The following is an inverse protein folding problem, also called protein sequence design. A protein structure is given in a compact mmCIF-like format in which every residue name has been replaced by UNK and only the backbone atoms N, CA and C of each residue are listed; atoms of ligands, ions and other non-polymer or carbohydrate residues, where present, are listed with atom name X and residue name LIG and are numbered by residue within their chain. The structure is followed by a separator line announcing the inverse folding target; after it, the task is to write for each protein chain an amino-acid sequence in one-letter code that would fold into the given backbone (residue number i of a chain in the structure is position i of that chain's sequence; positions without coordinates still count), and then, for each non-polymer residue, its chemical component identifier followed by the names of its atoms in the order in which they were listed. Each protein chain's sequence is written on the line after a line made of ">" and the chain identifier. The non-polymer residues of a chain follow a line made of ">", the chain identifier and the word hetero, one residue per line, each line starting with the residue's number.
data_IF_222227324559
#
_entry.id   IF_222227324559
#
_cell.length_a   1.000
_cell.length_b   1.000
_cell.length_c   1.000
_cell.angle_alpha   90.00
_cell.angle_beta   90.00
_cell.angle_gamma   90.00
#
_symmetry.space_group_name_H-M   'P 1'
#
loop_
_entity.id
_entity.type
_entity.pdbx_description
1 polymer ?
#
# COMPACT_ATOMS: atom_id res chain seq x y z
N UNK A 1 52.22 7.99 -11.47
CA UNK A 1 51.21 6.25 -11.29
C UNK A 1 50.50 6.52 -9.59
N UNK A 2 51.25 7.19 -8.42
CA UNK A 2 50.31 7.02 -7.31
C UNK A 2 49.58 8.11 -7.02
N UNK A 3 49.31 8.94 -7.70
CA UNK A 3 48.33 9.86 -7.77
C UNK A 3 47.08 9.77 -8.35
N UNK A 4 47.69 8.79 -9.83
CA UNK A 4 46.51 8.97 -10.75
C UNK A 4 45.01 7.90 -9.78
N UNK A 5 46.38 6.90 -9.55
CA UNK A 5 45.26 5.47 -8.50
C UNK A 5 44.41 6.58 -7.43
N UNK A 6 44.62 7.30 -6.55
CA UNK A 6 44.63 7.81 -6.06
C UNK A 6 42.85 8.86 -6.27
N UNK A 7 43.29 9.62 -7.84
CA UNK A 7 42.24 10.36 -7.88
C UNK A 7 40.84 9.32 -8.82
N UNK A 8 41.61 8.11 -9.51
CA UNK A 8 40.26 7.29 -9.50
C UNK A 8 39.74 6.29 -8.40
N UNK A 9 40.17 6.11 -7.38
CA UNK A 9 39.67 5.52 -6.18
C UNK A 9 38.61 6.56 -5.71
N UNK A 10 39.08 7.33 -5.83
CA UNK A 10 37.88 9.25 -4.97
C UNK A 10 36.82 8.95 -6.08
N UNK A 11 37.13 8.94 -7.20
CA UNK A 11 35.73 8.75 -8.39
C UNK A 11 35.36 7.48 -8.33
N UNK A 12 35.83 6.74 -7.91
CA UNK A 12 34.76 5.86 -7.92
C UNK A 12 33.90 5.43 -6.72
N UNK A 13 34.66 5.73 -5.59
CA UNK A 13 33.97 5.94 -4.14
C UNK A 13 32.71 7.53 -4.78
N UNK A 14 32.80 8.29 -5.36
CA UNK A 14 32.22 9.35 -5.63
C UNK A 14 30.91 8.48 -5.89
N UNK A 15 31.01 7.84 -7.56
CA UNK A 15 30.15 6.90 -8.07
C UNK A 15 29.58 5.91 -7.49
N UNK A 16 29.79 5.58 -6.57
CA UNK A 16 29.32 4.06 -5.55
C UNK A 16 28.38 5.34 -4.32
N UNK A 17 29.11 5.89 -4.01
CA UNK A 17 28.14 6.64 -3.46
C UNK A 17 26.71 7.39 -3.46
N UNK A 18 26.80 8.27 -5.05
CA UNK A 18 25.71 8.00 -5.57
C UNK A 18 24.65 7.50 -6.35
N UNK A 19 25.09 6.52 -6.69
CA UNK A 19 24.41 5.47 -6.98
C UNK A 19 23.34 4.89 -5.43
N UNK A 20 24.25 4.60 -4.31
CA UNK A 20 23.86 4.02 -3.01
C UNK A 20 22.32 5.24 -2.86
N UNK A 21 22.75 6.78 -3.23
CA UNK A 21 22.12 7.89 -2.96
C UNK A 21 20.60 8.20 -3.66
N UNK A 22 20.94 7.42 -4.60
CA UNK A 22 19.79 7.22 -6.19
C UNK A 22 18.89 6.46 -5.61
N UNK A 23 19.35 5.16 -5.49
CA UNK A 23 19.16 3.67 -5.06
C UNK A 23 17.93 3.63 -4.11
N UNK A 24 18.23 4.78 -3.27
CA UNK A 24 17.99 4.33 -1.79
C UNK A 24 16.41 4.79 -1.68
N UNK A 25 15.22 4.15 -1.90
CA UNK A 25 14.16 4.70 -2.04
C UNK A 25 13.22 4.68 -0.03
N UNK A 26 13.13 5.71 0.66
CA UNK A 26 12.73 5.77 1.78
C UNK A 26 11.41 5.53 1.93
N UNK A 27 10.46 4.75 2.23
CA UNK A 27 9.32 4.44 2.72
C UNK A 27 8.41 5.85 3.01
N UNK A 28 7.38 6.21 2.40
CA UNK A 28 6.76 7.31 2.89
C UNK A 28 5.60 7.26 3.83
N UNK A 29 6.18 8.02 5.06
CA UNK A 29 5.43 8.02 6.19
C UNK A 29 3.76 7.54 6.18
N UNK A 30 2.92 6.69 6.64
CA UNK A 30 1.83 6.35 6.79
C UNK A 30 0.86 7.73 6.75
N UNK A 31 0.95 8.28 7.34
CA UNK A 31 0.47 9.72 7.75
C UNK A 31 0.21 10.78 6.54
N UNK A 32 0.88 10.70 5.74
CA UNK A 32 0.83 11.78 4.85
C UNK A 32 0.34 10.24 3.32
N UNK A 33 0.27 9.58 3.49
CA UNK A 33 -0.38 8.25 2.38
C UNK A 33 -1.50 8.48 2.96
N UNK A 34 -2.46 8.27 4.23
CA UNK A 34 -3.59 7.94 4.69
C UNK A 34 -4.20 9.62 4.69
N UNK A 35 -3.36 10.66 4.40
CA UNK A 35 -4.00 12.34 4.34
C UNK A 35 -4.17 12.24 3.04
N UNK A 36 -3.43 11.57 1.68
CA UNK A 36 -3.66 12.02 0.56
C UNK A 36 -4.78 10.89 0.11
N UNK A 37 -4.93 9.82 0.59
CA UNK A 37 -5.61 8.33 0.31
C UNK A 37 -6.73 7.84 0.69
N UNK A 38 -6.87 8.62 1.90
CA UNK A 38 -8.08 7.74 2.81
C UNK A 38 -9.33 8.72 2.55
N UNK A 39 -9.77 8.91 1.36
CA UNK A 39 -10.48 9.84 1.14
C UNK A 39 -12.02 9.53 1.26
N UNK A 40 -13.29 9.83 0.85
CA UNK A 40 -14.38 9.71 0.80
C UNK A 40 -14.68 8.49 1.85
N UNK A 41 -15.12 7.60 1.58
CA UNK A 41 -15.80 6.14 2.24
C UNK A 41 -14.76 5.67 2.72
N UNK A 42 -13.45 5.79 2.82
CA UNK A 42 -12.25 5.45 3.39
C UNK A 42 -12.41 4.99 4.94
N UNK A 43 -12.35 3.85 5.06
CA UNK A 43 -12.57 3.50 6.75
C UNK A 43 -11.50 2.74 7.45
N UNK A 44 -10.94 2.54 8.35
CA UNK A 44 -9.96 1.65 8.97
C UNK A 44 -10.64 0.75 10.43
N UNK A 45 -10.44 -0.76 10.12
CA UNK A 45 -10.95 -1.60 11.13
C UNK A 45 -9.58 -2.19 11.52
N UNK A 46 -9.34 -2.23 13.22
CA UNK A 46 -8.28 -2.38 14.16
C UNK A 46 -8.79 -3.95 14.19
N UNK A 47 -7.72 -4.80 14.11
CA UNK A 47 -7.77 -6.55 14.38
C UNK A 47 -7.32 -6.56 15.89
N UNK A 48 -7.60 -7.83 16.38
CA UNK A 48 -7.15 -8.09 17.77
C UNK A 48 -5.83 -8.35 17.94
N UNK A 49 -4.90 -8.86 16.86
CA UNK A 49 -3.72 -8.82 16.47
C UNK A 49 -3.11 -7.90 16.25
N UNK A 50 -3.68 -6.29 16.41
CA UNK A 50 -2.99 -5.36 15.59
C UNK A 50 -3.00 -4.43 14.65
N UNK A 51 -3.24 -6.03 13.54
CA UNK A 51 -3.38 -5.16 12.33
C UNK A 51 -4.68 -4.44 11.83
N UNK A 52 -3.95 -3.51 11.03
CA UNK A 52 -5.00 -2.47 10.88
C UNK A 52 -5.53 -2.29 9.17
N UNK A 53 -6.76 -2.82 8.92
CA UNK A 53 -7.33 -3.32 7.54
C UNK A 53 -7.94 -1.86 6.91
N UNK A 54 -7.72 -0.93 6.26
CA UNK A 54 -8.23 -0.09 5.10
C UNK A 54 -9.39 -1.21 4.53
N UNK A 55 -10.48 -0.25 4.42
CA UNK A 55 -11.28 -0.67 3.85
C UNK A 55 -12.84 0.58 3.36
N UNK A 56 -13.32 0.32 2.16
CA UNK A 56 -14.70 1.19 2.00
C UNK A 56 -15.96 0.26 2.01
N UNK A 57 -17.28 0.91 2.25
CA UNK A 57 -18.13 0.58 2.50
C UNK A 57 -19.03 1.21 2.08
N UNK A 58 -19.29 1.06 0.64
CA UNK A 58 -20.36 2.00 -0.30
C UNK A 58 -21.34 1.34 -0.79
N UNK A 59 -21.86 2.04 -1.31
CA UNK A 59 -23.36 2.09 -2.03
C UNK A 59 -24.86 1.35 -1.38
N UNK A 60 -25.42 0.78 -1.95
CA UNK A 60 -27.16 0.46 -0.93
C UNK A 60 -26.64 -0.77 0.36
N UNK A 61 -27.16 0.02 1.64
CA UNK A 61 -26.74 -0.36 3.00
C UNK A 61 -27.93 -1.53 2.63
N UNK A 62 -29.06 -1.73 2.58
CA UNK A 62 -30.01 -2.38 2.27
C UNK A 62 -30.25 -3.53 1.02
N UNK A 63 -28.64 -3.36 0.00
CA UNK A 63 -28.45 -4.35 -0.96
C UNK A 63 -27.99 -5.86 -0.50
N UNK A 64 -27.90 -6.74 -1.23
CA UNK A 64 -26.39 -8.09 -1.52
C UNK A 64 -25.09 -7.27 -1.34
N UNK A 65 -24.54 -8.10 -0.40
CA UNK A 65 -22.93 -7.12 0.19
C UNK A 65 -22.24 -8.09 -0.88
N UNK A 66 -21.82 -7.55 -1.78
CA UNK A 66 -20.69 -7.58 -2.65
C UNK A 66 -19.40 -7.40 -2.03
N UNK A 67 -18.21 -8.35 -2.04
CA UNK A 67 -16.83 -8.35 -1.64
C UNK A 67 -15.62 -8.02 -1.95
N UNK A 68 -15.08 -7.09 -2.44
CA UNK A 68 -14.18 -6.65 -3.39
C UNK A 68 -12.49 -6.65 -3.04
N UNK A 69 -11.98 -7.75 -3.58
CA UNK A 69 -10.78 -7.98 -3.19
C UNK A 69 -10.16 -8.05 -3.95
N UNK A 70 -8.71 -6.97 -4.44
CA UNK A 70 -7.47 -6.71 -5.30
C UNK A 70 -6.88 -7.91 -5.22
N UNK A 71 -6.06 -8.20 -6.55
CA UNK A 71 -5.10 -8.73 -6.71
C UNK A 71 -3.79 -8.74 -6.18
N UNK A 72 -2.78 -9.08 -6.56
CA UNK A 72 -1.45 -8.86 -6.29
C UNK A 72 -0.72 -7.55 -7.04
N UNK A 73 -0.36 -7.09 -6.29
CA UNK A 73 0.22 -5.43 -6.17
C UNK A 73 -0.87 -4.42 -6.88
N UNK A 74 -2.52 -4.77 -6.20
CA UNK A 74 -3.12 -4.20 -6.59
C UNK A 74 -3.50 -3.06 -5.03
N UNK A 75 -4.93 -2.29 -4.73
CA UNK A 75 -5.18 -1.82 -3.85
C UNK A 75 -6.73 -1.57 -3.74
N UNK A 76 -7.92 -1.36 -3.08
CA UNK A 76 -9.14 -1.35 -3.19
C UNK A 76 -9.29 -0.06 -4.31
N UNK A 77 -8.42 0.86 -4.83
CA UNK A 77 -8.62 1.97 -5.69
C UNK A 77 -8.97 1.27 -6.99
N UNK A 78 -8.66 -0.25 -7.51
CA UNK A 78 -8.66 -0.88 -8.84
C UNK A 78 -10.19 -0.59 -8.78
N UNK A 79 -11.22 -0.99 -7.77
CA UNK A 79 -12.66 -1.02 -7.83
C UNK A 79 -13.05 0.31 -7.88
N UNK A 80 -12.43 1.75 -7.90
CA UNK A 80 -13.14 3.07 -8.00
C UNK A 80 -14.09 3.14 -9.26
N UNK A 81 -13.85 2.68 -10.24
CA UNK A 81 -14.68 2.47 -11.66
C UNK A 81 -15.56 1.42 -11.73
N UNK A 82 -15.40 0.67 -11.08
CA UNK A 82 -16.91 -0.49 -10.53
C UNK A 82 -18.01 0.30 -10.13
N UNK A 83 -17.59 0.86 -8.96
CA UNK A 83 -18.42 1.24 -8.14
C UNK A 83 -19.30 1.99 -8.46
N UNK A 84 -19.94 2.43 -9.20
CA UNK A 84 -20.41 3.78 -9.54
C UNK A 84 -21.54 3.15 -10.04
N UNK A 85 -21.45 1.74 -10.91
CA UNK A 85 -22.22 0.75 -11.77
C UNK A 85 -23.10 0.31 -10.82
N UNK A 86 -22.75 -0.55 -9.94
CA UNK A 86 -22.87 -1.54 -8.94
C UNK A 86 -23.60 -0.82 -7.77
N UNK A 87 -23.51 0.58 -7.06
CA UNK A 87 -23.26 1.01 -5.90
C UNK A 87 -25.15 1.56 -5.67
N UNK A 88 -26.12 1.91 -6.53
CA UNK A 88 -27.64 1.43 -6.62
C UNK A 88 -28.27 0.14 -5.81
N UNK A 89 -28.06 -0.93 -6.47
CA UNK A 89 -27.93 -1.92 -6.07
C UNK A 89 -27.57 -2.86 -5.23
N UNK A 90 -26.40 -2.70 -5.22
CA UNK A 90 -25.63 -3.56 -3.59
C UNK A 90 -24.71 -2.77 -3.08
N UNK A 91 -24.37 -3.53 -1.71
CA UNK A 91 -23.84 -3.03 -1.03
C UNK A 91 -22.34 -3.51 -1.34
N UNK A 92 -21.18 -2.32 -1.48
CA UNK A 92 -19.54 -2.71 -1.99
C UNK A 92 -18.91 -2.54 -0.55
N UNK A 93 -18.40 -3.66 -0.05
CA UNK A 93 -17.25 -3.59 0.38
C UNK A 93 -15.73 -3.91 -0.38
N UNK A 94 -15.15 -3.21 -0.54
CA UNK A 94 -13.69 -2.99 -0.84
C UNK A 94 -12.30 -2.44 0.21
N UNK A 95 -11.71 -3.82 0.34
CA UNK A 95 -10.16 -3.61 1.10
C UNK A 95 -8.97 -4.17 0.40
N UNK A 96 -8.40 -3.20 1.16
CA UNK A 96 -6.54 -3.49 1.17
C UNK A 96 -6.11 -4.64 1.89
N UNK A 97 -5.92 -5.83 1.34
CA UNK A 97 -4.85 -6.91 1.76
C UNK A 97 -3.52 -6.41 2.37
N UNK A 98 -3.14 -7.30 3.41
CA UNK A 98 -2.01 -6.87 4.51
C UNK A 98 -0.79 -6.93 3.61
N UNK A 99 -0.14 -6.20 3.83
CA UNK A 99 1.04 -5.72 2.84
C UNK A 99 0.48 -4.68 1.36
N UNK A 100 -0.60 -4.52 1.51
CA UNK A 100 -0.84 -3.71 0.17
C UNK A 100 -1.69 -2.50 0.59
N UNK A 101 -2.02 -1.02 -0.16
CA UNK A 101 -2.57 -0.25 -0.02
C UNK A 101 -2.34 0.64 1.65
N UNK A 102 -3.57 0.96 1.77
CA UNK A 102 -3.47 1.50 3.24
C UNK A 102 -3.33 0.84 4.23
N UNK A 103 -3.56 -0.30 4.31
CA UNK A 103 -3.21 -1.45 5.19
C UNK A 103 -2.38 -1.60 5.61
N UNK A 104 -1.03 -2.03 4.68
CA UNK A 104 0.48 -1.75 4.60
C UNK A 104 0.81 -3.10 5.30
N UNK A 105 1.96 -2.96 6.32
CA UNK A 105 2.76 -3.85 6.55
C UNK A 105 1.81 -4.56 8.05
N UNK A 106 1.55 -5.91 8.61
CA UNK A 106 1.05 -6.29 9.49
C UNK A 106 2.03 -6.47 10.98
N UNK A 107 1.74 -6.24 11.90
CA UNK A 107 3.06 -6.11 13.11
C UNK A 107 3.37 -7.65 13.42
N UNK A 108 2.65 -8.97 13.07
CA UNK A 108 3.51 -10.32 12.96
C UNK A 108 4.55 -10.46 11.86
N UNK A 109 4.32 -9.63 10.80
CA UNK A 109 5.40 -9.84 9.76
C UNK A 109 4.72 -11.21 8.96
N UNK A 110 4.10 -12.10 9.46
CA UNK A 110 3.35 -13.65 9.17
C UNK A 110 2.68 -13.24 7.85
N UNK A 111 2.72 -13.76 6.44
CA UNK A 111 1.89 -13.13 5.14
C UNK A 111 1.94 -15.03 4.80
N UNK A 112 1.55 -15.78 5.39
CA UNK A 112 1.60 -17.32 5.24
C UNK A 112 -0.18 -17.28 4.59
N UNK A 113 -0.65 -18.50 3.60
CA UNK A 113 -1.99 -18.80 3.44
C UNK A 113 -2.96 -19.16 4.32
N UNK A 114 -2.29 -19.54 5.72
CA UNK A 114 -3.01 -20.17 6.68
C UNK A 114 -3.96 -19.46 7.36
N UNK A 115 -3.21 -17.88 7.05
CA UNK A 115 -3.65 -16.27 8.02
C UNK A 115 -4.63 -15.55 7.06
N UNK A 116 -4.65 -16.00 5.66
CA UNK A 116 -5.86 -15.34 4.94
C UNK A 116 -6.96 -16.40 4.04
#
# INVERSE_FOLDING_TARGET
>A
MKKVIKWAGLSLLILLTCIIYIGTYFDIPREELESKYATGASQFLTLDDGSRIHYRDEGNQQGQVIVLVHGFNGSLFNFERLVPYLSEDYRLVSLDLPAFGLTGAIPSGEYSTERF
#
